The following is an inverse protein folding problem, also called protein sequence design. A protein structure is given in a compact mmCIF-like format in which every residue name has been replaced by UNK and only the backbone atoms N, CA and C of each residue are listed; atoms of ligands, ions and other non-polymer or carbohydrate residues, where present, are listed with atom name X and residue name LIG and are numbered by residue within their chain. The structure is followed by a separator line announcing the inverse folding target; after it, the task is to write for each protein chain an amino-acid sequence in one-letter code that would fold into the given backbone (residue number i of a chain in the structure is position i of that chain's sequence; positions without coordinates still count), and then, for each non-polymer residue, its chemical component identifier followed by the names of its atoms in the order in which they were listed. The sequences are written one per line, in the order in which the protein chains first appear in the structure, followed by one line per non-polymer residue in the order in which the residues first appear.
data_IF_460177853833
#
_entry.id   IF_460177853833
#
_cell.length_a   1.000
_cell.length_b   1.000
_cell.length_c   1.000
_cell.angle_alpha   90.00
_cell.angle_beta   90.00
_cell.angle_gamma   90.00
#
_symmetry.space_group_name_H-M   'P 1'
#
loop_
_entity.id
_entity.type
_entity.pdbx_description
1 polymer ?
#
# COMPACT_ATOMS: atom_id res chain seq x y z
N UNK A 1 29.80 40.82 -55.64
CA UNK A 1 30.58 39.98 -55.48
C UNK A 1 30.61 40.10 -53.91
N UNK A 2 29.79 39.37 -53.22
CA UNK A 2 29.89 39.01 -51.88
C UNK A 2 29.59 38.20 -51.39
N UNK A 3 30.17 37.31 -50.19
CA UNK A 3 29.78 35.87 -49.76
C UNK A 3 28.97 35.95 -48.76
N UNK A 4 27.66 35.01 -48.93
CA UNK A 4 27.19 35.14 -48.25
C UNK A 4 27.94 33.95 -47.08
N UNK A 5 27.84 34.13 -45.52
CA UNK A 5 28.56 33.46 -44.24
C UNK A 5 27.53 32.41 -44.29
N UNK A 6 27.57 31.15 -44.23
CA UNK A 6 26.97 29.76 -43.53
C UNK A 6 27.18 30.20 -42.39
N UNK A 7 26.44 30.23 -41.28
CA UNK A 7 26.17 30.38 -39.41
C UNK A 7 25.78 28.90 -39.53
N UNK A 8 25.74 27.55 -39.32
CA UNK A 8 25.37 26.58 -38.64
C UNK A 8 24.40 26.93 -37.24
N UNK A 9 23.23 26.32 -37.28
CA UNK A 9 22.23 26.17 -36.89
C UNK A 9 22.18 24.96 -36.06
N UNK A 10 23.39 24.75 -34.91
CA UNK A 10 23.26 23.74 -33.84
C UNK A 10 23.31 23.51 -33.12
N UNK A 11 22.48 23.98 -32.13
CA UNK A 11 22.19 23.96 -30.90
C UNK A 11 20.83 24.23 -30.31
N UNK A 12 19.90 22.86 -30.81
CA UNK A 12 18.73 22.77 -30.12
C UNK A 12 19.33 22.60 -28.08
N UNK A 13 19.20 23.46 -27.23
CA UNK A 13 18.78 23.25 -25.90
C UNK A 13 18.32 22.07 -25.40
N UNK A 14 18.59 21.30 -25.05
CA UNK A 14 17.49 20.34 -24.29
C UNK A 14 16.71 21.25 -23.29
N UNK A 15 15.56 21.60 -23.26
CA UNK A 15 14.86 22.04 -22.39
C UNK A 15 14.47 20.33 -21.24
N UNK A 16 15.17 20.85 -20.62
CA UNK A 16 14.92 20.25 -19.48
C UNK A 16 13.58 20.43 -18.44
N UNK A 17 12.08 20.10 -19.27
CA UNK A 17 10.87 20.20 -18.43
C UNK A 17 10.75 19.79 -17.23
N UNK A 18 11.25 20.60 -16.21
CA UNK A 18 10.77 20.25 -14.72
C UNK A 18 9.77 20.48 -14.56
N UNK A 19 8.87 18.71 -14.15
CA UNK A 19 7.44 19.00 -14.04
C UNK A 19 7.29 20.24 -12.79
N UNK A 20 6.98 21.09 -12.73
CA UNK A 20 6.30 21.82 -11.67
C UNK A 20 5.66 20.74 -10.84
N UNK A 21 6.09 20.60 -9.49
CA UNK A 21 6.03 19.72 -8.49
C UNK A 21 4.44 20.17 -7.77
N UNK A 22 3.44 19.75 -8.37
CA UNK A 22 1.79 20.25 -8.18
C UNK A 22 1.86 20.69 -6.64
N UNK A 23 1.54 21.77 -6.06
CA UNK A 23 1.58 21.43 -4.05
C UNK A 23 -0.05 22.16 -3.85
N UNK A 24 -0.52 21.54 -3.49
CA UNK A 24 -1.89 21.53 -2.86
C UNK A 24 -2.32 22.17 -1.35
N UNK A 25 -2.61 23.16 -0.73
CA UNK A 25 -2.17 23.73 0.43
C UNK A 25 -4.06 23.64 0.85
N UNK A 26 -4.29 23.01 2.12
CA UNK A 26 -5.57 22.42 2.80
C UNK A 26 -5.00 23.41 4.07
N UNK A 27 -6.52 24.22 3.35
CA UNK A 27 -6.96 25.27 4.33
C UNK A 27 -7.64 25.09 5.13
N UNK A 28 -8.80 24.29 5.37
CA UNK A 28 -9.71 23.89 6.53
C UNK A 28 -8.99 22.70 6.83
N UNK A 29 -9.22 22.07 8.21
CA UNK A 29 -8.76 21.33 8.97
C UNK A 29 -8.59 21.73 10.60
N UNK A 30 -8.40 20.27 11.35
CA UNK A 30 -7.90 20.47 12.46
C UNK A 30 -7.07 19.29 13.02
N UNK A 31 -5.45 19.62 13.36
CA UNK A 31 -4.99 18.90 13.68
C UNK A 31 -5.18 19.00 15.11
N UNK A 32 -5.68 17.45 15.79
CA UNK A 32 -6.08 17.18 17.27
C UNK A 32 -5.39 17.72 17.68
N UNK A 33 -5.06 17.80 18.90
CA UNK A 33 -3.65 17.93 19.94
C UNK A 33 -3.49 16.84 20.96
N UNK A 34 -3.50 15.53 20.84
CA UNK A 34 -3.63 14.49 21.31
C UNK A 34 -2.33 14.12 22.05
N UNK A 35 -2.07 14.23 23.22
CA UNK A 35 -0.88 13.77 24.18
C UNK A 35 -0.29 12.43 24.23
N UNK A 36 1.00 12.10 24.25
CA UNK A 36 1.40 10.81 23.82
C UNK A 36 1.94 10.69 22.35
N UNK A 37 2.72 11.78 21.64
CA UNK A 37 2.87 11.67 20.05
C UNK A 37 4.25 10.49 19.54
N UNK A 38 4.19 9.45 19.72
CA UNK A 38 5.14 8.52 19.35
C UNK A 38 6.40 8.98 18.53
N UNK A 39 7.73 8.68 19.63
CA UNK A 39 8.94 8.94 19.26
C UNK A 39 8.95 8.14 17.18
N UNK A 40 9.66 8.74 16.79
CA UNK A 40 9.20 8.31 15.05
C UNK A 40 10.52 7.52 15.23
N UNK A 41 11.21 6.69 16.34
CA UNK A 41 12.00 5.37 16.38
C UNK A 41 11.22 3.89 16.10
N UNK A 42 11.57 3.08 15.19
CA UNK A 42 11.37 1.65 14.97
C UNK A 42 11.82 1.22 15.51
N UNK A 43 11.14 0.14 16.64
CA UNK A 43 11.47 -0.71 17.56
C UNK A 43 10.98 -1.80 17.46
N UNK A 44 11.50 -2.98 17.55
CA UNK A 44 11.35 -4.34 17.28
C UNK A 44 10.01 -4.34 18.22
N UNK A 45 9.07 -4.96 17.71
CA UNK A 45 8.25 -5.55 18.83
C UNK A 45 8.37 -7.24 19.14
N UNK A 46 7.80 -6.98 20.47
CA UNK A 46 7.56 -8.47 20.79
C UNK A 46 6.78 -9.80 20.10
N UNK A 47 7.41 -10.51 19.44
CA UNK A 47 7.20 -11.65 18.84
C UNK A 47 5.60 -12.13 19.25
N UNK A 48 4.53 -11.89 18.47
CA UNK A 48 2.77 -12.69 18.75
C UNK A 48 3.03 -14.07 18.38
N UNK A 49 1.86 -14.57 19.15
CA UNK A 49 1.83 -15.83 18.67
C UNK A 49 0.43 -16.07 17.90
N UNK A 50 -0.32 -15.04 18.57
CA UNK A 50 -1.77 -14.91 17.26
C UNK A 50 -1.86 -13.54 16.52
N UNK A 51 -2.20 -14.05 14.91
CA UNK A 51 -2.62 -13.30 14.12
C UNK A 51 -4.04 -13.42 13.54
N UNK A 52 -4.36 -12.41 13.05
CA UNK A 52 -6.10 -12.36 13.06
C UNK A 52 -6.17 -11.37 11.12
N UNK A 53 -7.39 -12.12 10.98
CA UNK A 53 -7.68 -11.42 9.29
C UNK A 53 -9.24 -11.08 9.78
N UNK A 54 -9.04 -9.71 9.48
CA UNK A 54 -10.51 -9.28 9.98
C UNK A 54 -11.84 -8.89 8.34
N UNK A 55 -13.25 -9.47 8.88
CA UNK A 55 -13.75 -9.62 7.32
C UNK A 55 -14.00 -8.10 7.38
N UNK A 56 -14.15 -7.44 8.55
CA UNK A 56 -14.57 -5.86 8.39
C UNK A 56 -13.85 -5.07 7.81
N UNK A 57 -12.27 -5.42 7.42
CA UNK A 57 -10.92 -4.45 6.96
C UNK A 57 -12.04 -4.38 5.47
N UNK A 58 -13.02 -5.29 5.24
CA UNK A 58 -13.15 -5.45 3.50
C UNK A 58 -14.48 -5.15 3.34
N UNK A 59 -14.66 -3.94 2.78
CA UNK A 59 -16.45 -3.08 2.43
C UNK A 59 -16.86 -4.55 1.61
N UNK A 60 -18.14 -4.50 2.11
CA UNK A 60 -18.99 -5.50 0.97
C UNK A 60 -18.53 -7.04 0.58
N UNK A 61 -17.48 -7.44 1.43
CA UNK A 61 -16.97 -9.18 1.54
C UNK A 61 -17.80 -9.80 1.44
N UNK A 62 -17.84 -11.10 0.79
CA UNK A 62 -18.70 -12.42 0.54
C UNK A 62 -17.54 -13.17 0.53
N UNK A 63 -17.40 -13.81 2.03
CA UNK A 63 -16.41 -14.80 1.50
C UNK A 63 -16.54 -16.20 1.79
N UNK A 64 -16.01 -16.86 0.68
CA UNK A 64 -15.58 -18.19 0.57
C UNK A 64 -15.01 -18.92 1.21
N UNK A 65 -15.19 -19.96 2.48
CA UNK A 65 -13.98 -20.24 3.18
C UNK A 65 -13.36 -21.25 2.64
N UNK A 66 -12.22 -21.15 2.50
CA UNK A 66 -10.98 -22.45 1.48
C UNK A 66 -10.59 -22.96 3.23
N UNK A 67 -10.54 -22.55 4.37
CA UNK A 67 -10.14 -22.98 5.55
C UNK A 67 -11.23 -23.51 6.83
N UNK A 68 -10.97 -24.61 7.41
CA UNK A 68 -11.81 -24.59 8.78
C UNK A 68 -10.98 -24.61 9.83
N UNK A 69 -12.08 -24.36 11.13
CA UNK A 69 -10.45 -24.09 12.29
C UNK A 69 -9.87 -25.81 12.79
N UNK A 70 -9.22 -25.60 13.14
CA UNK A 70 -8.02 -26.78 13.03
C UNK A 70 -7.55 -26.73 12.30
N UNK A 71 -7.37 -26.67 10.99
CA UNK A 71 -6.21 -26.68 9.45
C UNK A 71 -4.80 -26.22 9.94
N UNK A 72 -4.15 -26.43 9.37
CA UNK A 72 -2.65 -26.07 8.86
C UNK A 72 -2.96 -24.91 7.98
N UNK A 73 -2.30 -24.18 8.11
CA UNK A 73 -1.88 -23.16 7.09
C UNK A 73 -0.28 -22.64 6.98
N UNK A 74 -0.19 -22.44 5.53
CA UNK A 74 1.13 -21.80 5.12
C UNK A 74 1.39 -19.95 5.35
N UNK A 75 1.87 -19.12 5.41
CA UNK A 75 1.95 -18.00 5.27
C UNK A 75 1.88 -17.81 3.80
N UNK A 76 0.90 -16.60 3.38
CA UNK A 76 0.31 -16.75 2.14
C UNK A 76 -0.64 -17.85 1.54
N UNK A 77 -0.60 -18.53 2.11
CA UNK A 77 -1.48 -19.32 1.45
C UNK A 77 -3.06 -18.99 1.92
N UNK A 78 -3.62 -19.68 0.98
CA UNK A 78 -5.41 -18.29 0.77
C UNK A 78 -6.15 -19.01 2.06
N UNK A 79 -7.13 -18.56 2.29
CA UNK A 79 -7.67 -18.51 3.73
C UNK A 79 -9.26 -18.91 2.97
N UNK A 80 -9.85 -17.55 2.63
CA UNK A 80 -10.90 -17.42 2.04
C UNK A 80 -10.54 -16.74 0.58
N UNK A 81 -11.97 -17.22 -0.26
CA UNK A 81 -12.22 -16.19 -1.73
C UNK A 81 -13.19 -15.14 -1.76
N UNK A 82 -13.08 -14.02 -2.19
CA UNK A 82 -14.21 -13.12 -2.41
C UNK A 82 -15.41 -13.68 -3.27
N UNK A 83 -16.20 -13.64 -2.93
CA UNK A 83 -17.70 -14.43 -3.89
C UNK A 83 -17.68 -13.84 -5.17
N UNK A 84 -17.93 -12.41 -5.11
CA UNK A 84 -17.90 -11.55 -5.84
C UNK A 84 -17.34 -10.70 -7.19
N UNK A 85 -15.99 -11.40 -6.74
CA UNK A 85 -14.97 -11.01 -7.09
C UNK A 85 -13.88 -12.12 -7.47
N UNK A 86 -13.94 -13.21 -8.68
CA UNK A 86 -13.31 -14.45 -8.47
C UNK A 86 -11.96 -14.30 -8.89
N UNK A 87 -11.25 -14.83 -7.94
CA UNK A 87 -10.00 -14.92 -7.88
C UNK A 87 -8.81 -13.76 -6.96
N UNK A 88 -10.02 -13.15 -6.12
CA UNK A 88 -9.14 -12.41 -5.07
C UNK A 88 -9.58 -12.85 -3.87
N UNK A 89 -8.41 -13.47 -3.12
CA UNK A 89 -8.31 -14.25 -1.97
C UNK A 89 -7.87 -13.40 -1.36
N UNK A 90 -7.81 -13.38 0.28
CA UNK A 90 -6.99 -13.12 1.07
C UNK A 90 -6.31 -14.17 1.77
N UNK A 91 -5.04 -14.04 1.93
CA UNK A 91 -3.94 -14.77 2.64
C UNK A 91 -3.74 -15.10 4.09
N UNK A 92 -3.42 -15.94 4.72
CA UNK A 92 -2.83 -16.15 5.75
C UNK A 92 -1.57 -15.11 5.99
N UNK A 93 -1.58 -14.25 7.20
CA UNK A 93 0.05 -13.20 7.60
C UNK A 93 0.95 -14.09 8.33
N UNK A 94 0.82 -15.64 8.15
CA UNK A 94 1.54 -16.21 9.25
C UNK A 94 1.42 -18.12 8.88
N UNK A 95 2.40 -18.82 8.91
CA UNK A 95 2.25 -20.25 9.34
C UNK A 95 1.67 -20.44 10.92
N UNK A 96 0.01 -21.15 10.70
CA UNK A 96 0.13 -21.95 11.51
C UNK A 96 -1.11 -22.50 11.92
N UNK A 97 -1.76 -22.53 13.01
CA UNK A 97 -3.00 -23.63 13.21
C UNK A 97 -4.51 -22.02 13.01
N UNK A 98 -5.39 -22.80 12.27
CA UNK A 98 -6.80 -21.88 12.45
C UNK A 98 -7.30 -21.99 13.81
N UNK A 99 -7.00 -21.08 14.59
CA UNK A 99 -7.91 -21.42 16.00
C UNK A 99 -9.31 -21.39 16.09
N UNK A 100 -9.64 -20.66 15.40
CA UNK A 100 -11.21 -19.43 15.29
C UNK A 100 -11.27 -18.99 14.29
N UNK A 101 -12.93 -18.99 13.87
CA UNK A 101 -13.48 -18.43 12.55
C UNK A 101 -14.71 -17.60 13.07
N UNK A 102 -14.56 -16.43 14.05
CA UNK A 102 -15.56 -16.01 14.67
C UNK A 102 -16.74 -15.23 13.81
N UNK A 103 -18.19 -15.92 13.48
CA UNK A 103 -19.00 -14.93 12.68
C UNK A 103 -20.01 -14.20 13.76
N UNK A 104 -20.25 -13.31 12.94
CA UNK A 104 -21.63 -12.20 13.79
C UNK A 104 -23.01 -12.33 13.79
N UNK A 105 -23.91 -11.48 13.44
CA UNK A 105 -25.01 -11.54 13.09
C UNK A 105 -25.05 -12.02 10.96
N UNK A 106 -26.24 -12.53 11.13
CA UNK A 106 -26.31 -12.95 9.78
C UNK A 106 -25.11 -14.02 9.22
N UNK A 107 -24.33 -14.71 10.31
CA UNK A 107 -23.16 -14.81 9.65
C UNK A 107 -22.22 -14.23 8.74
N UNK A 108 -21.95 -12.85 9.50
CA UNK A 108 -20.66 -12.02 8.81
C UNK A 108 -19.23 -12.49 9.69
N UNK A 109 -18.62 -12.76 8.46
CA UNK A 109 -17.18 -13.10 9.21
C UNK A 109 -16.44 -11.57 10.17
N UNK A 110 -16.50 -12.12 11.21
CA UNK A 110 -15.83 -10.98 12.03
C UNK A 110 -14.37 -10.72 11.70
N UNK A 111 -13.59 -12.24 12.12
CA UNK A 111 -12.37 -12.47 12.24
C UNK A 111 -11.79 -14.10 11.94
N UNK A 112 -10.93 -14.17 11.41
CA UNK A 112 -10.04 -15.59 11.16
C UNK A 112 -8.72 -15.45 11.90
N UNK A 113 -8.87 -16.13 12.80
CA UNK A 113 -7.59 -16.38 14.19
C UNK A 113 -6.53 -17.40 13.82
N UNK A 114 -5.26 -17.04 13.51
CA UNK A 114 -4.38 -18.25 13.32
C UNK A 114 -3.07 -17.93 14.46
N UNK A 115 -3.07 -19.41 15.58
CA UNK A 115 -2.27 -19.88 16.44
C UNK A 115 -1.13 -19.86 15.20
N UNK A 116 0.24 -18.90 15.28
CA UNK A 116 1.42 -19.38 15.04
C UNK A 116 2.31 -20.56 15.34
N UNK A 117 2.75 -20.90 13.83
CA UNK A 117 3.80 -21.92 14.57
C UNK A 117 5.09 -21.75 14.70
N UNK A 118 5.86 -22.27 15.23
CA UNK A 118 7.22 -21.87 16.03
C UNK A 118 8.50 -21.71 14.65
N UNK A 119 7.94 -22.44 13.42
CA UNK A 119 8.74 -22.36 12.32
C UNK A 119 7.97 -21.78 11.26
N UNK A 120 8.50 -20.94 10.20
CA UNK A 120 7.41 -20.69 9.33
C UNK A 120 7.56 -21.07 8.11
N UNK A 121 6.29 -21.60 7.69
CA UNK A 121 6.65 -22.51 6.54
C UNK A 121 5.30 -21.48 5.43
N UNK A 122 5.67 -21.21 4.39
CA UNK A 122 5.40 -20.41 3.33
C UNK A 122 5.24 -20.89 1.99
N UNK A 123 3.89 -19.97 1.51
CA UNK A 123 3.69 -19.98 -0.15
C UNK A 123 4.82 -19.04 -0.99
N UNK A 124 5.37 -19.70 -2.34
CA UNK A 124 6.39 -18.53 -3.27
C UNK A 124 5.81 -18.19 -4.21
N UNK A 125 5.69 -17.35 -4.65
CA UNK A 125 4.97 -16.40 -5.73
C UNK A 125 5.98 -16.36 -6.37
N UNK A 126 5.58 -15.64 -7.83
CA UNK A 126 6.31 -15.13 -8.94
C UNK A 126 7.27 -13.84 -8.48
N UNK A 127 8.46 -13.80 -8.51
CA UNK A 127 9.75 -13.13 -8.64
C UNK A 127 10.32 -13.24 -10.32
N UNK A 128 10.62 -11.84 -10.13
CA UNK A 128 11.72 -11.20 -11.21
C UNK A 128 12.71 -10.79 -10.78
N UNK A 129 13.57 -10.39 -12.28
CA UNK A 129 14.74 -9.79 -12.06
C UNK A 129 14.36 -7.78 -11.72
N UNK A 130 15.61 -6.67 -11.33
CA UNK A 130 14.67 -6.01 -10.95
C UNK A 130 14.69 -4.99 -12.30
N UNK A 131 15.88 -5.56 -13.00
CA UNK A 131 15.82 -4.85 -14.35
C UNK A 131 14.49 -5.20 -15.56
N UNK A 132 13.95 -6.21 -15.24
CA UNK A 132 12.38 -7.12 -16.02
C UNK A 132 11.42 -6.25 -15.44
N UNK A 133 11.18 -5.73 -13.97
CA UNK A 133 10.13 -5.21 -14.09
C UNK A 133 9.54 -4.10 -14.28
N UNK A 134 9.95 -3.33 -15.13
CA UNK A 134 9.76 -2.16 -16.16
C UNK A 134 9.26 -2.62 -17.85
N UNK A 135 9.12 -4.36 -17.18
CA UNK A 135 9.03 -4.74 -18.27
C UNK A 135 7.47 -6.04 -18.62
N UNK A 136 7.24 -5.72 -16.99
CA UNK A 136 6.13 -6.98 -17.17
C UNK A 136 4.47 -6.97 -17.84
N UNK A 137 4.37 -7.42 -18.33
CA UNK A 137 2.66 -7.37 -18.69
C UNK A 137 1.72 -6.78 -17.38
N UNK A 138 0.97 -5.85 -17.78
CA UNK A 138 -0.17 -6.06 -16.84
C UNK A 138 -1.34 -7.45 -16.11
N UNK A 139 -0.68 -8.33 -17.10
CA UNK A 139 -1.66 -9.94 -16.45
C UNK A 139 -0.72 -10.48 -15.83
N UNK A 140 0.51 -10.43 -15.90
CA UNK A 140 1.56 -10.86 -14.73
C UNK A 140 1.69 -9.96 -13.27
N UNK A 141 1.27 -8.89 -13.31
CA UNK A 141 0.98 -8.14 -12.28
C UNK A 141 -0.49 -9.23 -11.63
N UNK A 142 -1.26 -8.54 -12.32
CA UNK A 142 -2.60 -8.95 -11.97
C UNK A 142 -2.67 -10.25 -11.34
N UNK A 143 -1.98 -11.53 -12.07
CA UNK A 143 -2.15 -12.66 -11.76
C UNK A 143 -1.37 -12.95 -10.95
N UNK A 144 0.05 -12.12 -10.03
CA UNK A 144 0.78 -12.38 -8.88
C UNK A 144 0.22 -11.27 -7.72
N UNK A 145 -0.43 -10.53 -7.75
CA UNK A 145 -1.19 -9.63 -6.51
C UNK A 145 -2.19 -10.15 -6.39
N UNK A 146 -3.31 -11.18 -7.46
CA UNK A 146 -4.14 -11.90 -6.87
C UNK A 146 -3.53 -13.46 -6.16
N UNK A 147 -2.61 -13.91 -6.63
CA UNK A 147 -2.17 -15.63 -6.12
C UNK A 147 -1.74 -14.91 -4.73
N UNK A 148 -0.97 -14.21 -4.73
CA UNK A 148 -0.27 -13.54 -2.81
C UNK A 148 -1.21 -13.05 -2.43
N UNK A 149 -2.70 -12.30 -2.54
CA UNK A 149 -3.65 -11.73 -2.17
C UNK A 149 -2.88 -10.42 -1.65
N UNK A 150 -2.01 -10.01 -2.21
CA UNK A 150 -1.79 -8.38 -1.99
C UNK A 150 -2.89 -7.58 -2.94
N UNK A 151 -3.28 -7.99 -4.06
CA UNK A 151 -4.40 -7.63 -4.38
C UNK A 151 -5.21 -7.00 -3.54
N UNK A 152 -5.70 -7.17 -2.22
CA UNK A 152 -6.47 -6.54 -1.27
C UNK A 152 -6.05 -5.28 -1.26
N UNK A 153 -4.80 -4.82 -1.43
CA UNK A 153 -4.70 -3.49 -0.85
C UNK A 153 -5.47 -2.55 -1.91
N UNK A 154 -5.33 -2.48 -3.00
CA UNK A 154 -5.61 -1.91 -3.83
C UNK A 154 -7.36 -1.79 -3.38
N UNK A 155 -7.64 -0.32 -2.95
CA UNK A 155 -9.01 0.15 -2.79
C UNK A 155 -10.05 1.06 -3.64
N UNK A 156 -10.75 0.66 -4.13
CA UNK A 156 -11.67 1.28 -5.07
C UNK A 156 -12.36 2.71 -4.46
N UNK A 157 -12.34 3.48 -5.03
CA UNK A 157 -13.56 4.89 -4.87
C UNK A 157 -14.04 4.81 -5.35
N UNK A 158 -15.66 5.12 -5.44
CA UNK A 158 -16.02 6.02 -3.77
C UNK A 158 -16.26 5.12 -2.74
N UNK A 159 -16.27 3.98 -2.94
CA UNK A 159 -16.93 2.94 -2.03
C UNK A 159 -15.67 2.04 -1.41
N UNK A 160 -14.35 2.39 -1.37
CA UNK A 160 -13.41 1.85 -0.68
C UNK A 160 -13.48 0.48 -0.58
N UNK A 161 -14.26 -0.39 -1.89
CA UNK A 161 -14.06 -1.98 -1.74
C UNK A 161 -12.87 -2.04 -2.36
N UNK A 162 -12.70 -3.26 -2.15
CA UNK A 162 -11.32 -4.20 -2.90
C UNK A 162 -11.89 -3.52 -4.57
N UNK A 163 -10.58 -3.55 -5.26
CA UNK A 163 -10.93 -2.84 -6.41
C UNK A 163 -11.08 -4.34 -7.26
N UNK A 164 -11.54 -4.45 -8.44
CA UNK A 164 -12.34 -5.62 -9.38
C UNK A 164 -11.02 -5.39 -10.50
N UNK A 165 -10.77 -6.71 -10.62
CA UNK A 165 -9.00 -7.20 -11.46
C UNK A 165 -9.63 -6.79 -12.55
N UNK A 166 -10.63 -6.71 -13.29
CA UNK A 166 -11.39 -6.89 -14.43
C UNK A 166 -11.49 -5.28 -15.21
N UNK A 167 -11.28 -4.74 -14.33
CA UNK A 167 -11.22 -3.27 -14.43
C UNK A 167 -9.68 -2.82 -14.84
N UNK A 168 -10.14 -1.30 -15.03
CA UNK A 168 -8.84 -0.94 -14.81
C UNK A 168 -9.75 0.75 -14.24
N UNK A 169 -8.72 1.47 -12.88
CA UNK A 169 -8.79 2.99 -12.39
C UNK A 169 -8.36 3.94 -13.97
N UNK A 170 -9.27 5.28 -13.70
CA UNK A 170 -8.98 6.20 -14.24
C UNK A 170 -7.35 7.01 -13.51
N UNK A 171 -7.34 6.24 -12.56
CA UNK A 171 -6.03 7.12 -11.36
C UNK A 171 -5.82 5.84 -10.52
N UNK A 172 -4.59 5.91 -10.23
CA UNK A 172 -4.01 5.27 -8.62
C UNK A 172 -3.39 6.31 -8.08
N UNK A 173 -3.52 6.35 -6.76
CA UNK A 173 -3.15 7.30 -5.88
C UNK A 173 -2.03 6.63 -4.68
N UNK A 174 -1.06 6.60 -4.12
CA UNK A 174 -0.06 6.22 -3.27
C UNK A 174 -0.16 7.15 -2.43
N UNK A 175 -0.87 7.00 -0.92
CA UNK A 175 -0.50 7.87 0.31
C UNK A 175 0.76 7.61 0.61
N UNK A 176 1.49 8.78 0.08
CA UNK A 176 3.05 8.61 0.75
C UNK A 176 3.21 9.84 2.18
N UNK A 177 2.22 9.87 2.92
CA UNK A 177 2.20 10.80 3.83
C UNK A 177 0.81 10.40 4.67
N UNK A 178 0.81 11.21 5.95
CA UNK A 178 -0.17 11.21 6.73
C UNK A 178 -0.16 12.19 7.70
N UNK A 179 -1.49 12.46 8.58
CA UNK A 179 -2.10 13.49 8.87
C UNK A 179 -2.92 12.95 10.00
N UNK A 180 -3.40 11.67 10.39
CA UNK A 180 -4.00 11.47 11.81
C UNK A 180 -2.94 11.75 12.44
N UNK A 181 -3.85 11.82 13.82
CA UNK A 181 -3.01 12.46 14.95
C UNK A 181 -2.55 10.98 15.24
N UNK A 182 -1.13 11.08 15.65
CA UNK A 182 -0.14 10.34 16.38
C UNK A 182 0.44 9.46 15.87
N UNK A 183 -0.16 9.56 14.12
CA UNK A 183 0.79 8.57 12.93
C UNK A 183 2.16 8.26 12.85
N UNK A 184 2.43 7.55 12.39
CA UNK A 184 4.26 7.64 12.08
C UNK A 184 4.25 8.14 10.50
N UNK A 185 5.27 8.82 10.97
CA UNK A 185 6.39 9.55 9.86
C UNK A 185 6.07 8.54 8.51
N UNK A 186 5.76 8.99 7.14
CA UNK A 186 6.18 7.69 6.20
C UNK A 186 7.33 8.08 6.26
N UNK A 187 8.11 8.90 5.83
CA UNK A 187 9.37 9.33 4.95
C UNK A 187 10.53 9.04 5.38
N UNK A 188 10.59 8.54 6.73
CA UNK A 188 11.94 7.61 7.58
C UNK A 188 11.46 6.10 7.08
N UNK A 189 10.39 5.74 6.93
CA UNK A 189 9.77 4.23 6.38
C UNK A 189 10.51 3.98 5.53
N UNK A 190 9.84 4.83 4.49
CA UNK A 190 10.04 4.83 2.61
C UNK A 190 11.49 5.00 2.62
N UNK A 191 12.37 5.88 3.28
CA UNK A 191 13.93 5.60 3.13
C UNK A 191 14.63 4.35 3.30
N UNK A 192 14.42 4.05 4.74
CA UNK A 192 14.79 2.82 5.25
C UNK A 192 14.49 1.31 3.99
N UNK A 193 13.20 1.91 3.76
CA UNK A 193 12.76 0.61 2.27
C UNK A 193 12.80 1.19 0.78
N UNK A 194 13.57 2.24 0.48
CA UNK A 194 13.61 3.08 -0.57
C UNK A 194 13.42 1.62 -2.03
N UNK A 195 14.36 0.91 -2.24
CA UNK A 195 14.66 0.15 -3.20
C UNK A 195 12.98 -0.77 -3.13
N UNK A 196 12.64 -1.06 -2.65
CA UNK A 196 11.51 -1.95 -2.31
C UNK A 196 10.31 -1.06 -2.73
N UNK A 197 10.26 0.06 -2.08
CA UNK A 197 9.22 1.23 -2.48
C UNK A 197 9.66 1.58 -4.35
N UNK A 198 10.27 1.70 -4.56
CA UNK A 198 10.84 2.07 -6.05
C UNK A 198 10.31 1.15 -7.02
N UNK A 199 10.72 -0.81 -6.53
CA UNK A 199 9.99 -1.83 -7.04
C UNK A 199 8.98 -1.66 -6.98
N UNK A 200 8.07 -1.46 -5.93
CA UNK A 200 6.70 -1.45 -6.37
C UNK A 200 6.20 -0.14 -6.54
N UNK A 201 6.85 0.79 -6.97
CA UNK A 201 5.63 1.78 -7.71
C UNK A 201 5.97 1.47 -9.35
N UNK A 202 7.21 1.12 -9.79
CA UNK A 202 7.28 0.49 -11.24
C UNK A 202 6.38 -0.57 -11.07
N UNK A 203 6.28 -1.82 -10.35
CA UNK A 203 5.17 -2.70 -10.45
C UNK A 203 3.91 -2.32 -10.83
N UNK A 204 3.32 -1.59 -9.97
CA UNK A 204 2.14 -0.79 -10.05
C UNK A 204 1.96 -0.06 -11.22
N UNK A 205 3.14 0.68 -11.78
CA UNK A 205 2.89 1.25 -12.79
C UNK A 205 2.25 0.55 -14.29
N UNK A 206 2.58 -0.86 -14.29
CA UNK A 206 1.87 -1.48 -15.44
C UNK A 206 0.66 -1.75 -15.44
N UNK A 207 0.11 -1.63 -14.48
CA UNK A 207 -1.34 -2.13 -14.52
C UNK A 207 -2.43 -1.09 -15.35
N UNK A 208 -0.93 -0.40 -16.21
CA UNK A 208 -2.07 0.55 -17.26
C UNK A 208 -0.85 2.04 -17.20
N UNK A 209 -1.65 2.79 -18.23
CA UNK A 209 -1.21 3.79 -18.65
C UNK A 209 -1.90 5.23 -17.41
N UNK A 210 -2.42 5.21 -17.59
CA UNK A 210 -3.32 5.86 -16.28
C UNK A 210 -2.30 6.96 -15.42
N UNK A 211 -2.58 7.97 -14.64
CA UNK A 211 -1.48 8.38 -13.81
C UNK A 211 -1.20 7.52 -12.85
N UNK A 212 -0.50 7.40 -11.88
CA UNK A 212 -0.11 6.94 -11.04
C UNK A 212 0.66 8.02 -9.94
N UNK A 213 -0.44 8.58 -8.75
CA UNK A 213 -0.01 9.93 -8.10
C UNK A 213 0.75 9.20 -6.90
N UNK A 214 1.69 9.79 -6.49
CA UNK A 214 2.65 9.84 -5.23
C UNK A 214 2.29 11.29 -4.59
N UNK A 215 1.66 10.89 -3.58
CA UNK A 215 1.02 12.04 -2.80
C UNK A 215 1.44 11.82 -1.25
N UNK A 216 2.85 13.18 -1.03
CA UNK A 216 3.75 13.43 -0.40
C UNK A 216 3.59 14.60 0.35
N UNK A 217 4.24 15.20 1.51
CA UNK A 217 4.34 16.00 2.20
C UNK A 217 5.66 17.17 1.68
N UNK A 218 5.37 18.40 1.35
CA UNK A 218 6.34 18.94 0.96
C UNK A 218 7.80 19.24 1.00
N UNK A 219 7.88 18.40 2.06
CA UNK A 219 9.48 17.92 2.43
C UNK A 219 10.06 17.00 2.36
N UNK A 220 8.83 16.26 1.69
CA UNK A 220 9.39 14.72 1.40
C UNK A 220 10.37 14.65 0.34
N UNK A 221 11.36 13.99 0.20
CA UNK A 221 12.15 13.29 -1.28
C UNK A 221 11.96 11.52 -0.83
N UNK A 222 11.50 11.40 -1.77
CA UNK A 222 10.64 10.33 -2.46
C UNK A 222 11.80 9.54 -3.34
N UNK A 223 12.15 8.04 -3.47
CA UNK A 223 12.69 7.08 -4.04
C UNK A 223 11.63 7.31 -5.32
N UNK A 224 11.70 8.00 -6.13
CA UNK A 224 10.74 7.34 -7.63
C UNK A 224 11.51 7.12 -8.48
N UNK A 225 10.79 5.77 -9.46
CA UNK A 225 10.97 5.23 -10.69
C UNK A 225 11.33 6.40 -11.54
N UNK A 226 12.64 6.32 -12.05
CA UNK A 226 12.92 7.24 -13.64
C UNK A 226 12.63 6.49 -14.97
N UNK A 227 12.06 7.50 -15.59
CA UNK A 227 11.56 7.07 -17.30
C UNK A 227 10.15 6.69 -17.16
N UNK A 228 9.74 7.03 -16.15
CA UNK A 228 8.01 6.61 -16.20
C UNK A 228 7.15 7.52 -15.96
N UNK A 229 6.45 8.52 -17.34
CA UNK A 229 6.25 9.84 -17.24
C UNK A 229 4.77 10.29 -16.67
N UNK A 230 4.09 8.91 -16.37
CA UNK A 230 2.83 8.67 -16.09
C UNK A 230 3.02 8.53 -13.97
N UNK A 231 4.03 8.26 -13.84
CA UNK A 231 4.07 7.97 -12.53
C UNK A 231 4.74 9.80 -12.01
N UNK A 232 3.44 10.26 -11.16
CA UNK A 232 3.72 11.62 -11.09
C UNK A 232 3.22 11.62 -8.97
N UNK A 233 4.04 13.09 -8.92
CA UNK A 233 4.35 13.46 -7.73
C UNK A 233 3.01 14.84 -7.15
N UNK A 234 2.52 14.91 -6.18
CA UNK A 234 1.75 16.00 -6.16
C UNK A 234 1.86 16.02 -4.26
N UNK A 235 2.56 17.01 -4.15
CA UNK A 235 2.40 17.72 -2.81
C UNK A 235 1.00 18.34 -1.53
N UNK A 236 1.45 18.03 -0.61
CA UNK A 236 0.06 18.44 0.31
C UNK A 236 0.52 18.70 1.67
N UNK A 237 -0.05 20.00 1.73
CA UNK A 237 0.11 21.06 3.04
C UNK A 237 -1.02 20.96 3.59
N UNK A 238 -0.63 21.28 5.32
CA UNK A 238 -1.73 21.63 6.18
C UNK A 238 -2.51 20.59 7.14
N UNK A 239 -3.09 21.14 7.85
CA UNK A 239 -4.11 20.21 8.74
C UNK A 239 -4.37 18.97 8.50
N UNK A 240 -4.75 17.91 8.83
CA UNK A 240 -5.86 17.08 8.84
C UNK A 240 -7.21 17.73 8.40
N UNK A 241 -7.52 17.23 7.59
CA UNK A 241 -7.60 16.10 6.35
C UNK A 241 -6.10 15.91 5.52
N UNK A 242 -5.40 16.83 5.15
CA UNK A 242 -4.36 16.53 4.34
C UNK A 242 -3.76 15.69 3.86
N UNK A 243 -3.24 14.35 4.82
CA UNK A 243 -2.76 13.17 4.33
C UNK A 243 -3.88 12.06 4.06
N UNK A 244 -5.03 12.53 4.00
CA UNK A 244 -6.22 11.20 3.34
C UNK A 244 -6.02 11.16 2.02
N UNK A 245 -6.31 9.89 1.43
CA UNK A 245 -6.47 9.73 0.55
C UNK A 245 -7.95 10.35 -0.14
N UNK A 246 -8.16 10.55 0.55
CA UNK A 246 -9.77 11.41 -0.28
C UNK A 246 -9.72 12.61 -0.37
N UNK A 247 -8.91 13.24 0.32
CA UNK A 247 -8.33 14.72 0.20
C UNK A 247 -7.59 14.79 -1.65
N UNK A 248 -6.48 13.94 -1.13
CA UNK A 248 -5.65 13.48 -2.41
C UNK A 248 -6.55 13.47 -3.54
N UNK A 249 -7.51 12.55 -3.65
CA UNK A 249 -8.64 11.95 -4.78
C UNK A 249 -9.18 13.21 -5.02
N UNK A 250 -9.68 14.07 -4.51
CA UNK A 250 -10.87 15.28 -4.41
C UNK A 250 -9.94 16.26 -5.61
N UNK A 251 -8.72 17.00 -5.29
CA UNK A 251 -8.19 17.93 -5.67
C UNK A 251 -7.55 17.76 -6.86
N UNK A 252 -7.13 15.93 -7.08
CA UNK A 252 -6.19 15.81 -8.36
C UNK A 252 -7.27 14.82 -8.94
N UNK A 253 -7.92 14.43 -8.82
CA UNK A 253 -8.27 13.44 -9.96
C UNK A 253 -10.20 12.78 -9.27
N UNK A 254 -10.77 14.26 -9.12
CA UNK A 254 -12.26 13.56 -8.46
C UNK A 254 -13.21 12.57 -8.78
N UNK A 255 -13.77 11.72 -8.03
CA UNK A 255 -15.03 10.53 -8.35
C UNK A 255 -15.60 10.45 -8.74
N UNK A 256 -16.90 10.10 -9.37
CA UNK A 256 -17.99 10.65 -9.31
C UNK A 256 -18.52 9.16 -9.98
N UNK A 257 -19.69 8.83 -10.16
CA UNK A 257 -20.44 7.97 -10.40
C UNK A 257 -19.66 6.87 -11.46
N UNK A 258 -19.29 7.42 -12.54
CA UNK A 258 -18.86 7.03 -13.76
C UNK A 258 -17.31 6.65 -13.99
N UNK A 259 -16.25 7.67 -12.66
CA UNK A 259 -15.48 7.43 -12.91
C UNK A 259 -14.33 7.11 -11.36
N UNK A 260 -14.16 5.70 -11.54
CA UNK A 260 -13.69 5.49 -10.40
C UNK A 260 -12.03 5.11 -10.40
N UNK A 261 -11.08 5.52 -9.21
CA UNK A 261 -9.88 5.78 -8.65
C UNK A 261 -9.26 4.71 -7.95
N UNK A 262 -8.05 4.03 -8.00
CA UNK A 262 -7.88 2.99 -7.01
C UNK A 262 -6.66 3.97 -5.85
N UNK A 263 -6.76 3.45 -4.61
CA UNK A 263 -5.55 3.53 -3.59
C UNK A 263 -5.21 2.69 -2.58
N UNK A 264 -3.92 3.14 -2.69
CA UNK A 264 -3.59 2.24 -1.69
C UNK A 264 -2.18 2.86 -1.03
N UNK A 265 -1.61 2.78 0.27
CA UNK A 265 -0.42 2.99 1.11
C UNK A 265 1.16 3.04 0.96
N UNK A 266 1.85 3.57 1.21
CA UNK A 266 3.38 3.69 1.19
C UNK A 266 4.04 1.63 1.39
N UNK A 267 3.17 1.00 2.37
CA UNK A 267 3.48 -0.11 3.46
C UNK A 267 2.90 -1.09 2.27
N UNK A 268 1.90 -0.63 1.91
CA UNK A 268 1.32 -1.65 0.56
C UNK A 268 2.41 -1.82 -0.67
N UNK A 269 2.80 -0.66 -0.97
CA UNK A 269 3.73 -0.66 -2.22
C UNK A 269 5.06 -1.14 -1.52
N UNK A 270 5.87 -1.10 -0.91
CA UNK A 270 6.99 -1.56 -0.25
C UNK A 270 6.86 -3.38 -0.53
N UNK A 271 5.27 -3.57 0.10
CA UNK A 271 5.38 -4.84 0.02
C UNK A 271 5.18 -5.85 -1.17
N UNK A 272 4.56 -4.82 -1.79
CA UNK A 272 4.33 -5.09 -3.66
C UNK A 272 5.94 -5.35 -4.02
N UNK A 273 6.66 -4.66 -3.99
CA UNK A 273 8.08 -4.59 -4.39
C UNK A 273 8.98 -5.91 -3.89
N UNK A 274 8.72 -6.15 -2.76
CA UNK A 274 9.25 -7.19 -2.18
C UNK A 274 8.92 -8.15 -2.40
N UNK A 275 7.20 -8.19 -3.06
CA UNK A 275 7.05 -9.83 -3.38
C UNK A 275 7.14 -10.16 -5.02
N UNK A 276 7.35 -8.93 -5.20
CA UNK A 276 7.71 -9.14 -7.14
C UNK A 276 9.06 -9.29 -6.84
N UNK A 277 10.13 -8.82 -6.08
CA UNK A 277 11.78 -9.55 -6.46
C UNK A 277 12.19 -10.34 -6.02
N UNK A 278 11.51 -11.09 -4.59
CA UNK A 278 11.80 -12.00 -3.93
C UNK A 278 10.68 -13.28 -3.83
N UNK A 279 9.76 -12.95 -4.68
CA UNK A 279 8.72 -14.23 -4.82
C UNK A 279 7.67 -14.79 -3.25
N UNK A 280 8.39 -13.52 -1.99
CA UNK A 280 7.80 -13.86 -0.87
C UNK A 280 7.01 -12.99 -0.50
N UNK A 281 5.59 -13.20 0.35
CA UNK A 281 5.05 -12.35 0.78
C UNK A 281 5.49 -11.31 2.42
N UNK A 282 5.63 -10.26 2.52
CA UNK A 282 6.26 -9.46 3.07
C UNK A 282 4.76 -8.79 4.24
N UNK A 283 4.54 -9.53 5.73
CA UNK A 283 4.27 -9.45 6.22
C UNK A 283 4.37 -8.25 7.45
N UNK A 284 5.34 -7.33 7.44
CA UNK A 284 5.87 -6.92 8.00
C UNK A 284 5.07 -5.14 7.90
N UNK A 285 4.92 -4.77 9.30
CA UNK A 285 4.62 -3.44 9.44
C UNK A 285 4.76 -2.98 10.48
N UNK A 286 4.66 -1.36 10.03
CA UNK A 286 4.79 0.02 11.38
C UNK A 286 3.74 0.27 12.16
N UNK A 287 3.66 0.08 12.78
CA UNK A 287 2.56 0.52 13.63
C UNK A 287 2.67 1.43 14.59
N UNK A 288 2.15 2.65 15.16
CA UNK A 288 1.84 3.83 15.92
C UNK A 288 1.72 3.28 17.03
N UNK A 289 2.36 2.90 18.23
CA UNK A 289 1.80 3.18 19.81
C UNK A 289 1.77 4.63 20.20
N UNK A 290 1.03 5.29 20.47
CA UNK A 290 0.89 6.47 21.07
C UNK A 290 -0.66 6.56 21.97
N UNK A 291 -0.41 8.02 22.66
CA UNK A 291 -1.96 8.17 23.26
C UNK A 291 -1.47 8.64 24.63
N UNK A 292 -1.95 9.23 25.50
CA UNK A 292 -2.23 9.87 26.76
C UNK A 292 -1.84 8.88 27.90
N UNK A 293 -2.15 7.56 27.47
CA UNK A 293 -1.89 6.27 28.79
C UNK A 293 -0.67 5.14 28.30
N UNK A 294 -0.32 5.68 27.26
CA UNK A 294 0.78 5.02 26.53
C UNK A 294 2.08 5.63 27.44
N UNK A 295 2.61 4.32 28.25
CA UNK A 295 3.90 5.18 28.77
C UNK A 295 5.21 4.83 27.95
N UNK A 296 5.44 4.56 27.08
CA UNK A 296 6.07 4.75 26.04
C UNK A 296 5.97 4.64 24.84
N UNK A 297 5.62 5.92 24.30
CA UNK A 297 4.94 6.04 22.43
C UNK A 297 6.16 5.68 21.99
N UNK A 298 5.94 5.44 20.79
CA UNK A 298 6.95 4.66 20.01
C UNK A 298 6.28 4.13 18.65
N UNK A 299 7.29 4.03 17.13
CA UNK A 299 6.71 3.14 16.67
C UNK A 299 7.18 1.51 16.77
N UNK A 300 5.97 0.34 16.27
CA UNK A 300 6.72 -0.70 16.26
C UNK A 300 6.85 -1.36 15.46
N UNK A 301 7.40 -2.00 14.98
CA UNK A 301 7.59 -2.94 13.52
C UNK A 301 7.26 -4.48 14.64
N UNK A 302 6.41 -4.89 13.48
CA UNK A 302 5.08 -5.98 13.84
C UNK A 302 5.05 -6.73 13.10
N UNK A 303 4.14 -7.38 12.78
CA UNK A 303 3.85 -7.97 11.67
C UNK A 303 2.06 -8.19 11.52
N UNK A 304 1.85 -8.13 9.63
CA UNK A 304 0.19 -8.00 9.85
C UNK A 304 -0.96 -8.80 10.56
N UNK A 305 -1.80 -8.29 10.94
CA UNK A 305 -2.61 -8.82 11.84
C UNK A 305 -2.05 -9.43 13.23
N UNK A 306 -1.26 -8.57 13.71
CA UNK A 306 -0.54 -9.06 15.14
C UNK A 306 -1.42 -8.93 16.07
N UNK A 307 -1.78 -9.63 17.24
CA UNK A 307 -2.77 -9.51 18.14
C UNK A 307 -2.46 -8.51 19.04
N UNK A 308 -3.48 -7.63 19.49
CA UNK A 308 -3.03 -6.27 20.25
C UNK A 308 -2.58 -6.68 21.49
N UNK A 309 -3.13 -7.08 21.89
CA UNK A 309 -3.21 -7.55 23.62
C UNK A 309 -1.33 -8.44 23.65
N UNK A 310 -1.10 -8.64 22.87
CA UNK A 310 0.01 -9.66 22.76
C UNK A 310 1.38 -8.41 22.36
N UNK A 311 1.15 -7.65 22.12
CA UNK A 311 2.09 -6.63 21.24
C UNK A 311 2.15 -5.54 22.01
N UNK A 312 1.05 -5.33 23.45
CA UNK A 312 1.48 -4.32 23.90
C UNK A 312 1.82 -4.66 25.77
#
# INVERSE_FOLDING_TARGET
TSPFNDRSLTQLDSVTVFATAMMIRIKKGLDVPISGKPEQLVHVAKPVRHVGVLGVDHVDLKPAMLVAEGDKVKLGQALFEHKKLPGVCITAPGAGTVRAIHRGAQRLLQSVVIRLDDTEDEETFASYPVDQLASLTDTQVVDNLLASGLWVALRARPYSKIADPTTRPAAIFVTAMDSNPLAADPVPLITAEAESFGHGLTVLSRLGTMPLWVCKSPTAELPLPQGLSHVRQASFEGPHPAGLPGTHIHFLEPVDVNKVVWHLNYQEVIAIGKLFTSGRLSTTRIVALGGPHVKQPRLLQTRLGACIEELI
#
